data_IF_144155044583
#
_entry.id   IF_144155044583
#
_cell.length_a   1.000
_cell.length_b   1.000
_cell.length_c   1.000
_cell.angle_alpha   90.00
_cell.angle_beta   90.00
_cell.angle_gamma   90.00
#
_symmetry.space_group_name_H-M   'P 1'
#
loop_
_entity.id
_entity.type
_entity.pdbx_description
1 polymer ?
#
# COMPACT_ATOMS: atom_id res chain seq x y z
N UNK A 1 54.14 18.44 5.26
CA UNK A 1 52.83 19.38 5.64
C UNK A 1 51.72 19.43 5.66
N UNK A 2 51.81 18.46 4.51
CA UNK A 2 49.56 17.92 4.28
C UNK A 2 49.01 16.98 4.95
N UNK A 3 50.07 15.91 5.45
CA UNK A 3 49.81 14.62 6.32
C UNK A 3 49.79 14.75 7.59
N UNK A 4 50.83 15.57 8.38
CA UNK A 4 50.90 15.69 9.81
C UNK A 4 49.79 16.64 9.92
N UNK A 5 49.02 17.43 9.22
CA UNK A 5 47.84 18.49 9.60
C UNK A 5 46.81 17.33 9.46
N UNK A 6 46.88 16.31 8.16
CA UNK A 6 45.67 15.50 8.88
C UNK A 6 45.34 14.52 9.37
N UNK A 7 46.49 14.05 9.90
CA UNK A 7 46.93 12.77 11.13
C UNK A 7 46.39 14.25 12.28
N UNK A 8 46.78 15.23 12.65
CA UNK A 8 45.93 16.27 14.04
C UNK A 8 44.99 16.30 14.31
N UNK A 9 44.13 16.38 12.94
CA UNK A 9 43.26 16.82 12.68
C UNK A 9 41.88 15.23 13.15
N UNK A 10 42.68 14.10 12.52
CA UNK A 10 41.70 12.77 12.81
C UNK A 10 42.41 12.33 13.89
N UNK A 11 43.41 12.73 14.80
CA UNK A 11 43.38 12.58 15.92
C UNK A 11 42.35 13.10 17.16
N UNK A 12 42.75 15.09 16.76
CA UNK A 12 41.54 15.55 17.50
C UNK A 12 39.80 15.09 17.36
N UNK A 13 39.73 14.75 16.34
CA UNK A 13 38.34 14.00 16.17
C UNK A 13 38.14 12.44 16.99
N UNK A 14 38.82 11.75 17.53
CA UNK A 14 39.03 10.73 17.90
C UNK A 14 39.01 10.77 19.67
N UNK A 15 39.85 12.13 19.91
CA UNK A 15 40.07 11.95 21.26
C UNK A 15 39.03 12.82 22.16
N UNK A 16 37.76 12.89 20.89
CA UNK A 16 35.94 13.94 21.45
C UNK A 16 35.32 12.94 21.57
N UNK A 17 35.84 11.71 21.09
CA UNK A 17 34.72 10.37 21.13
C UNK A 17 35.18 9.58 21.82
N UNK A 18 35.98 9.71 22.42
CA UNK A 18 36.22 8.46 22.89
C UNK A 18 36.54 7.90 24.42
N UNK A 19 35.20 8.28 24.89
CA UNK A 19 35.01 7.96 26.49
C UNK A 19 33.57 7.71 26.58
N UNK A 20 32.53 8.14 25.86
CA UNK A 20 31.34 7.74 25.92
C UNK A 20 30.52 7.45 24.89
N UNK A 21 30.08 6.00 24.75
CA UNK A 21 29.00 5.49 23.98
C UNK A 21 28.92 5.46 22.52
N UNK A 22 30.39 5.04 22.14
CA UNK A 22 30.95 4.45 20.69
C UNK A 22 30.37 3.06 20.73
N UNK A 23 30.74 2.34 22.05
CA UNK A 23 30.58 0.83 22.30
C UNK A 23 28.63 0.94 22.65
N UNK A 24 28.02 1.82 22.96
CA UNK A 24 26.44 1.71 23.37
C UNK A 24 26.22 2.32 22.00
N UNK A 25 26.56 3.08 20.86
CA UNK A 25 26.09 2.95 20.17
C UNK A 25 25.79 1.88 19.36
N UNK A 26 26.65 1.31 19.12
CA UNK A 26 27.46 0.17 18.09
C UNK A 26 26.11 -1.24 18.24
N UNK A 27 25.84 -1.03 20.22
CA UNK A 27 25.17 -2.03 20.59
C UNK A 27 24.12 -1.52 19.96
N UNK A 28 22.99 -0.25 20.06
CA UNK A 28 21.44 -0.18 19.80
C UNK A 28 21.90 -0.36 18.30
N UNK A 29 22.80 -0.37 17.57
CA UNK A 29 22.68 -0.28 16.07
C UNK A 29 22.30 -1.97 15.75
N UNK A 30 22.90 -2.44 16.60
CA UNK A 30 22.56 -4.17 16.35
C UNK A 30 21.60 -4.36 16.80
N UNK A 31 20.79 -4.06 17.94
CA UNK A 31 20.02 -4.45 18.57
C UNK A 31 18.62 -3.69 17.69
N UNK A 32 18.49 -2.16 17.01
CA UNK A 32 17.63 -1.80 15.91
C UNK A 32 17.19 -2.62 15.04
N UNK A 33 18.39 -3.68 14.27
CA UNK A 33 19.06 -4.21 13.02
C UNK A 33 17.71 -5.58 13.99
N UNK A 34 18.13 -5.82 14.69
CA UNK A 34 17.48 -6.94 15.27
C UNK A 34 15.79 -7.10 15.19
N UNK A 35 15.56 -6.17 15.79
CA UNK A 35 14.54 -5.78 16.10
C UNK A 35 13.44 -5.72 14.68
N UNK A 36 13.90 -4.59 13.63
CA UNK A 36 14.08 -4.78 12.12
C UNK A 36 13.38 -5.95 11.74
N UNK A 37 14.20 -7.10 11.61
CA UNK A 37 14.70 -8.59 11.39
C UNK A 37 13.51 -8.90 11.65
N UNK A 38 13.32 -8.98 13.62
CA UNK A 38 11.92 -9.50 13.80
C UNK A 38 10.91 -9.05 13.41
N UNK A 39 10.53 -7.74 13.63
CA UNK A 39 9.51 -7.11 12.33
C UNK A 39 8.93 -7.75 11.72
N UNK A 40 9.96 -7.83 10.55
CA UNK A 40 10.18 -8.24 9.19
C UNK A 40 9.44 -9.90 9.31
N UNK A 41 10.03 -10.67 9.67
CA UNK A 41 9.16 -11.60 10.27
C UNK A 41 7.80 -12.07 10.81
N UNK A 42 7.85 -11.17 11.63
CA UNK A 42 6.60 -11.17 12.07
C UNK A 42 4.96 -10.53 11.10
N UNK A 43 5.42 -8.92 10.15
CA UNK A 43 4.83 -9.10 9.04
C UNK A 43 4.66 -9.83 7.95
N UNK A 44 5.76 -11.12 7.56
CA UNK A 44 5.68 -12.10 6.79
C UNK A 44 4.52 -13.03 7.76
N UNK A 45 4.83 -13.36 8.40
CA UNK A 45 3.55 -13.91 9.31
C UNK A 45 2.39 -13.90 9.44
N UNK A 46 1.89 -12.80 9.50
CA UNK A 46 0.86 -12.07 9.55
C UNK A 46 0.22 -11.92 8.32
N UNK A 47 1.34 -11.80 6.94
CA UNK A 47 0.17 -12.07 5.77
C UNK A 47 0.09 -13.51 5.36
N UNK A 48 0.89 -13.88 5.82
CA UNK A 48 0.35 -15.58 5.95
C UNK A 48 -0.90 -16.17 6.80
N UNK A 49 -0.43 -15.69 7.80
CA UNK A 49 -2.18 -15.61 8.49
C UNK A 49 -3.61 -14.70 7.80
N UNK A 50 -3.24 -13.47 7.10
CA UNK A 50 -3.99 -13.20 6.23
C UNK A 50 -4.95 -14.00 5.37
N UNK A 51 -3.23 -14.63 4.65
CA UNK A 51 -3.88 -14.87 3.33
C UNK A 51 -4.58 -16.64 3.73
N UNK A 52 -4.12 -17.69 4.95
CA UNK A 52 -4.71 -18.62 5.15
C UNK A 52 -6.40 -18.27 5.64
N UNK A 53 -6.87 -16.95 6.40
CA UNK A 53 -8.00 -16.97 7.00
C UNK A 53 -8.43 -16.21 6.05
N UNK A 54 -8.33 -15.80 4.85
CA UNK A 54 -8.96 -15.30 3.38
C UNK A 54 -9.46 -17.15 2.74
N UNK A 55 -8.80 -17.81 3.08
CA UNK A 55 -9.08 -18.94 1.92
C UNK A 55 -10.04 -19.72 2.92
N UNK A 56 -10.27 -19.72 4.44
CA UNK A 56 -10.86 -20.12 4.86
C UNK A 56 -12.45 -19.82 4.81
N UNK A 57 -12.22 -18.52 4.87
CA UNK A 57 -13.83 -17.83 4.96
C UNK A 57 -14.20 -17.41 3.48
N UNK A 58 -13.66 -17.64 2.46
CA UNK A 58 -13.78 -17.36 1.11
C UNK A 58 -14.27 -18.44 0.46
N UNK A 59 -13.54 -19.69 0.40
CA UNK A 59 -13.47 -21.08 0.48
C UNK A 59 -14.32 -21.94 1.12
N UNK A 60 -13.28 -22.71 2.36
CA UNK A 60 -13.47 -23.50 2.74
C UNK A 60 -14.79 -23.47 3.94
N UNK A 61 -15.12 -22.39 4.51
CA UNK A 61 -16.39 -22.36 5.27
C UNK A 61 -17.75 -22.68 4.61
N UNK A 62 -17.49 -21.63 3.24
CA UNK A 62 -18.26 -22.07 2.05
C UNK A 62 -19.23 -23.27 1.59
N UNK A 63 -17.50 -23.91 1.25
CA UNK A 63 -17.60 -25.43 0.31
C UNK A 63 -18.32 -26.55 1.79
N UNK A 64 -17.88 -26.21 2.83
CA UNK A 64 -18.41 -26.98 4.13
C UNK A 64 -19.80 -26.37 4.73
N UNK A 65 -20.66 -25.47 4.45
CA UNK A 65 -21.78 -25.12 4.76
C UNK A 65 -22.71 -25.89 3.91
N UNK A 66 -21.97 -25.08 2.43
CA UNK A 66 -22.91 -25.91 1.11
C UNK A 66 -23.04 -27.35 1.19
N UNK A 67 -22.05 -27.94 1.79
CA UNK A 67 -22.16 -29.67 1.74
C UNK A 67 -22.99 -30.33 2.34
N UNK A 68 -23.53 -29.11 3.33
CA UNK A 68 -24.32 -29.75 4.40
C UNK A 68 -26.07 -29.01 4.56
N UNK A 69 -26.04 -28.32 3.07
CA UNK A 69 -27.30 -27.90 2.48
C UNK A 69 -27.21 -26.65 3.68
N UNK A 70 -26.48 -25.87 4.37
CA UNK A 70 -26.49 -24.91 5.55
C UNK A 70 -26.11 -23.48 4.97
N UNK A 71 -27.12 -22.26 4.87
CA UNK A 71 -26.32 -21.17 4.13
C UNK A 71 -26.15 -20.03 5.88
N UNK A 72 -26.73 -20.50 6.97
CA UNK A 72 -26.09 -19.76 8.05
C UNK A 72 -25.49 -21.05 9.20
N UNK A 73 -25.10 -20.28 10.29
CA UNK A 73 -24.29 -21.50 11.28
C UNK A 73 -24.28 -20.71 12.93
N UNK A 74 -25.21 -21.15 13.62
CA UNK A 74 -24.55 -20.31 15.21
C UNK A 74 -23.44 -21.18 15.28
N UNK A 75 -22.90 -20.93 16.28
CA UNK A 75 -21.88 -21.14 17.28
C UNK A 75 -22.40 -21.44 18.57
N UNK A 76 -22.00 -22.67 19.22
CA UNK A 76 -22.14 -22.76 20.74
C UNK A 76 -21.90 -21.85 21.10
N UNK A 77 -20.62 -20.82 20.87
CA UNK A 77 -20.34 -19.61 21.71
C UNK A 77 -21.32 -17.91 21.34
N UNK A 78 -22.60 -18.73 20.90
CA UNK A 78 -23.28 -17.38 20.08
C UNK A 78 -22.93 -16.69 19.10
N UNK A 79 -21.77 -16.50 18.67
CA UNK A 79 -21.36 -16.07 17.40
C UNK A 79 -22.09 -16.64 16.21
N UNK A 80 -22.65 -16.40 15.38
CA UNK A 80 -23.18 -16.55 13.83
C UNK A 80 -22.62 -16.70 12.61
N UNK A 81 -22.12 -17.09 11.39
CA UNK A 81 -21.66 -17.24 10.09
C UNK A 81 -22.77 -17.60 9.26
N UNK A 82 -22.70 -16.41 8.80
CA UNK A 82 -24.11 -16.23 7.54
C UNK A 82 -23.27 -16.25 6.00
N UNK A 83 -22.92 -17.10 5.50
CA UNK A 83 -22.29 -17.17 4.31
C UNK A 83 -23.59 -16.09 3.13
N UNK A 84 -22.63 -15.24 2.52
CA UNK A 84 -23.08 -13.89 1.32
C UNK A 84 -22.52 -14.33 0.15
N UNK A 85 -23.00 -14.20 -0.63
CA UNK A 85 -22.09 -14.06 -2.21
C UNK A 85 -22.10 -12.85 -2.76
N UNK A 86 -20.59 -12.51 -2.61
CA UNK A 86 -19.88 -11.41 -3.11
C UNK A 86 -19.07 -12.03 -4.36
N UNK A 87 -19.15 -10.97 -5.23
CA UNK A 87 -18.47 -10.64 -6.36
C UNK A 87 -16.90 -9.53 -6.39
N UNK A 88 -16.53 -10.52 -6.25
CA UNK A 88 -15.31 -9.57 -6.78
C UNK A 88 -14.51 -9.77 -8.10
N UNK A 89 -14.25 -9.03 -9.00
CA UNK A 89 -13.65 -8.91 -10.48
C UNK A 89 -12.18 -8.34 -10.21
N UNK A 90 -11.28 -8.34 -10.97
CA UNK A 90 -9.56 -7.87 -10.85
C UNK A 90 -9.37 -7.57 -12.16
N UNK A 91 -8.75 -6.00 -12.88
CA UNK A 91 -8.44 -6.64 -13.77
C UNK A 91 -7.21 -7.16 -14.03
N UNK A 92 -6.39 -7.69 -15.04
CA UNK A 92 -4.84 -8.13 -15.32
C UNK A 92 -3.94 -6.53 -14.80
N UNK A 93 -2.51 -6.99 -13.87
CA UNK A 93 -2.05 -6.31 -13.56
C UNK A 93 -0.69 -6.09 -14.84
N UNK A 94 -0.87 -6.90 -15.85
CA UNK A 94 -0.47 -6.51 -17.23
C UNK A 94 -0.83 -5.53 -18.15
N UNK A 95 -0.53 -4.50 -18.23
CA UNK A 95 -1.01 -2.96 -18.77
C UNK A 95 -1.41 -4.02 -20.84
N UNK A 96 -0.90 -4.61 -21.07
CA UNK A 96 -1.09 -5.05 -22.58
C UNK A 96 -2.89 -5.75 -22.32
N UNK A 97 -2.87 -6.19 -21.81
CA UNK A 97 -4.03 -7.98 -21.05
C UNK A 97 -4.89 -6.69 -20.53
N UNK A 98 -4.54 -5.71 -19.61
CA UNK A 98 -5.50 -4.72 -19.13
C UNK A 98 -6.11 -3.86 -19.93
N UNK A 99 -5.23 -3.09 -21.09
CA UNK A 99 -6.50 -2.62 -22.06
C UNK A 99 -7.12 -3.28 -23.02
N UNK A 100 -6.44 -5.23 -23.28
CA UNK A 100 -7.37 -5.14 -23.76
C UNK A 100 -8.97 -6.06 -23.29
N UNK A 101 -8.69 -5.89 -22.05
CA UNK A 101 -10.15 -6.21 -21.17
C UNK A 101 -11.11 -4.77 -21.34
N UNK A 102 -10.57 -3.81 -21.02
CA UNK A 102 -11.29 -2.44 -21.13
C UNK A 102 -11.91 -2.31 -22.84
N UNK A 103 -11.01 -2.51 -23.58
CA UNK A 103 -11.75 -3.03 -25.18
C UNK A 103 -12.63 -3.93 -25.26
N UNK A 104 -12.92 -5.02 -24.86
CA UNK A 104 -13.69 -6.20 -24.66
C UNK A 104 -14.83 -5.45 -23.98
N UNK A 105 -15.03 -4.84 -22.48
CA UNK A 105 -15.87 -4.62 -22.08
C UNK A 105 -16.34 -2.80 -22.85
N UNK A 106 -15.79 -2.06 -23.31
CA UNK A 106 -16.42 -1.14 -23.99
C UNK A 106 -17.01 -2.06 -25.57
N UNK A 107 -17.00 -2.72 -26.36
CA UNK A 107 -17.32 -3.46 -26.83
C UNK A 107 -18.94 -4.07 -26.62
N UNK A 108 -18.55 -4.73 -25.32
CA UNK A 108 -19.58 -5.58 -25.08
C UNK A 108 -20.87 -4.70 -24.54
N UNK A 109 -20.58 -3.51 -24.61
CA UNK A 109 -21.41 -2.32 -23.93
C UNK A 109 -21.48 -2.52 -22.61
N UNK A 110 -20.67 -2.71 -21.50
CA UNK A 110 -20.11 -2.86 -20.23
C UNK A 110 -19.44 -1.62 -19.84
N UNK A 111 -19.55 -0.74 -20.73
CA UNK A 111 -18.24 0.64 -21.06
C UNK A 111 -18.63 1.56 -19.90
N UNK A 112 -19.97 1.56 -19.41
CA UNK A 112 -20.15 2.09 -18.02
C UNK A 112 -19.73 1.97 -16.63
N UNK A 113 -18.99 0.44 -16.49
CA UNK A 113 -18.70 -0.27 -15.67
C UNK A 113 -16.69 1.20 -15.25
N UNK A 114 -16.60 1.38 -16.55
CA UNK A 114 -14.92 1.59 -16.35
C UNK A 114 -14.89 2.94 -16.39
N UNK A 115 -14.90 3.26 -15.17
CA UNK A 115 -14.57 4.82 -14.15
C UNK A 115 -13.20 5.31 -15.27
N UNK A 116 -13.18 6.79 -15.71
CA UNK A 116 -12.51 7.22 -16.44
C UNK A 116 -11.90 8.46 -15.46
N UNK A 117 -10.75 8.20 -14.97
CA UNK A 117 -10.68 9.58 -14.11
C UNK A 117 -9.23 9.87 -14.84
N UNK A 118 -9.49 11.33 -15.24
CA UNK A 118 -8.14 12.39 -15.70
C UNK A 118 -8.09 12.87 -15.03
N UNK A 119 -6.30 12.87 -14.26
CA UNK A 119 -5.70 13.82 -12.86
C UNK A 119 -4.65 14.29 -14.37
N UNK A 120 -4.55 15.30 -13.38
CA UNK A 120 -3.02 16.65 -13.84
C UNK A 120 -2.73 17.09 -13.06
N UNK A 121 -1.28 16.96 -12.90
CA UNK A 121 -0.15 17.42 -11.51
C UNK A 121 0.48 18.68 -12.00
N UNK A 122 0.21 19.71 -11.28
CA UNK A 122 0.80 21.21 -11.76
C UNK A 122 1.78 21.33 -10.84
N UNK A 123 2.39 21.59 -11.37
CA UNK A 123 4.11 22.33 -10.18
C UNK A 123 3.83 23.58 -9.70
N UNK A 124 5.20 23.70 -8.67
CA UNK A 124 5.35 24.97 -7.74
C UNK A 124 5.11 26.25 -8.81
N UNK A 125 3.78 27.20 -8.18
CA UNK A 125 3.46 28.59 -9.07
C UNK A 125 2.61 28.43 -10.29
N UNK A 126 2.26 26.92 -10.54
CA UNK A 126 0.97 27.20 -11.14
C UNK A 126 -0.50 26.67 -10.74
N UNK A 127 -0.82 26.91 -9.45
CA UNK A 127 -1.96 27.29 -9.35
C UNK A 127 -2.99 27.92 -9.99
N UNK A 128 -2.75 29.06 -10.95
CA UNK A 128 -3.32 29.84 -11.52
C UNK A 128 -4.06 28.77 -12.65
N UNK A 129 -2.98 28.07 -13.32
CA UNK A 129 -3.52 27.00 -14.28
C UNK A 129 -3.96 25.78 -13.98
N UNK A 130 -4.18 25.40 -12.79
CA UNK A 130 -4.47 24.79 -12.18
C UNK A 130 -6.19 24.76 -12.32
N UNK A 131 -6.28 26.60 -11.67
CA UNK A 131 -7.79 27.14 -11.26
C UNK A 131 -8.36 27.25 -12.72
N UNK A 132 -7.46 27.73 -13.94
CA UNK A 132 -7.89 27.49 -15.14
C UNK A 132 -8.44 26.41 -15.41
N UNK A 133 -7.55 25.40 -15.69
CA UNK A 133 -8.62 23.99 -15.91
C UNK A 133 -9.58 23.40 -15.01
N UNK A 134 -10.16 23.77 -13.75
CA UNK A 134 -11.04 23.57 -12.84
C UNK A 134 -12.10 24.17 -13.53
N UNK A 135 -12.09 25.26 -13.89
CA UNK A 135 -13.04 26.42 -14.23
C UNK A 135 -13.30 26.27 -15.72
N UNK A 136 -12.26 25.67 -16.45
CA UNK A 136 -12.48 25.57 -17.84
C UNK A 136 -13.74 23.59 -18.03
N UNK A 137 -13.06 22.84 -16.78
CA UNK A 137 -14.23 21.61 -16.55
C UNK A 137 -15.26 21.82 -16.32
N UNK A 138 -15.42 23.01 -14.75
CA UNK A 138 -16.82 22.78 -14.74
C UNK A 138 -17.68 23.94 -15.44
N UNK A 139 -17.22 24.85 -16.14
CA UNK A 139 -17.98 25.44 -17.24
C UNK A 139 -18.53 24.15 -18.67
N UNK A 140 -17.81 22.90 -18.73
CA UNK A 140 -18.02 22.24 -19.59
C UNK A 140 -19.67 21.38 -19.19
N UNK A 141 -19.74 21.12 -17.68
CA UNK A 141 -20.78 21.26 -17.20
C UNK A 141 -19.91 19.57 -16.07
N UNK A 142 -18.38 19.72 -16.22
CA UNK A 142 -17.83 18.52 -15.08
C UNK A 142 -17.99 18.96 -13.81
N UNK A 143 -17.72 18.35 -12.79
CA UNK A 143 -17.37 18.16 -11.47
C UNK A 143 -16.10 18.72 -10.61
N UNK A 144 -15.19 18.96 -11.21
CA UNK A 144 -13.55 18.65 -11.38
C UNK A 144 -13.68 19.01 -9.62
N UNK A 145 -12.27 17.85 -9.02
CA UNK A 145 -12.27 17.93 -7.56
C UNK A 145 -10.52 18.24 -7.61
N UNK A 146 -10.02 18.83 -6.76
CA UNK A 146 -8.95 19.13 -6.37
C UNK A 146 -8.17 18.53 -5.37
N UNK A 147 -6.99 18.08 -5.04
CA UNK A 147 -6.53 17.41 -4.11
C UNK A 147 -4.74 18.47 -3.69
N UNK A 148 -4.48 18.71 -3.01
CA UNK A 148 -3.18 19.52 -2.72
C UNK A 148 -2.87 18.42 -1.40
N UNK A 149 -1.44 18.29 -2.33
CA UNK A 149 -0.68 17.18 -1.36
C UNK A 149 0.54 17.99 -1.37
N UNK A 150 1.51 17.91 -0.05
CA UNK A 150 3.02 18.42 0.05
C UNK A 150 3.57 17.71 -0.50
N UNK A 151 4.44 18.02 -1.37
CA UNK A 151 5.51 17.78 -1.70
C UNK A 151 6.67 17.12 -1.10
#
# INVERSE_FOLDING_TARGET
>A
MSDDVKNMMLEDSTDLLDNVEVTTIADQCKKLKDLEDDINRAEEHVSNLKAMARDISERVIPELLAEQGLSSLKLADGSSVTVKREYRCTLPKDDFRREEAYKWLRENGLGDIIKNNVSVTFGRGEDDKAQQLLDLAASNGFEPNQKSDVA
#
